data_IF_161283650613
#
_entry.id   IF_161283650613
#
_cell.length_a   1.000
_cell.length_b   1.000
_cell.length_c   1.000
_cell.angle_alpha   90.00
_cell.angle_beta   90.00
_cell.angle_gamma   90.00
#
_symmetry.space_group_name_H-M   'P 1'
#
loop_
_entity.id
_entity.type
_entity.pdbx_description
1 polymer ?
#
# COMPACT_ATOMS: atom_id res chain seq x y z
N UNK A 1 18.34 -50.76 43.19
CA UNK A 1 17.47 -50.03 42.88
C UNK A 1 17.78 -49.30 41.09
N UNK A 2 16.49 -48.68 40.82
CA UNK A 2 16.12 -48.51 39.12
C UNK A 2 17.27 -47.21 39.17
N UNK A 3 17.69 -47.19 37.95
CA UNK A 3 18.12 -45.77 37.62
C UNK A 3 17.15 -45.44 36.63
N UNK A 4 16.25 -44.45 37.33
CA UNK A 4 15.04 -43.92 36.21
C UNK A 4 15.74 -42.59 36.05
N UNK A 5 16.54 -42.51 34.40
CA UNK A 5 16.35 -41.38 33.67
C UNK A 5 15.25 -40.77 33.32
N UNK A 6 15.49 -39.32 33.86
CA UNK A 6 14.32 -38.17 33.72
C UNK A 6 14.70 -38.00 32.80
N UNK A 7 14.29 -37.99 31.43
CA UNK A 7 14.41 -37.13 30.18
C UNK A 7 14.18 -36.16 30.41
N UNK A 8 14.46 -34.91 30.95
CA UNK A 8 14.49 -33.64 30.30
C UNK A 8 13.63 -33.11 29.23
N UNK A 9 12.43 -33.40 29.04
CA UNK A 9 11.91 -33.30 27.73
C UNK A 9 12.17 -31.61 27.37
N UNK A 10 13.02 -31.37 26.75
CA UNK A 10 13.78 -29.66 26.07
C UNK A 10 11.83 -28.88 25.66
N UNK A 11 11.39 -28.45 26.72
CA UNK A 11 10.30 -27.25 26.56
C UNK A 11 10.88 -26.38 25.12
N UNK A 12 10.01 -26.82 23.88
CA UNK A 12 10.52 -26.19 22.75
C UNK A 12 11.30 -26.88 21.85
N UNK A 13 10.97 -28.47 21.59
CA UNK A 13 11.20 -28.58 20.29
C UNK A 13 9.79 -28.84 19.11
N UNK A 14 10.54 -28.57 18.06
CA UNK A 14 9.37 -28.60 17.05
C UNK A 14 8.43 -27.63 16.49
N UNK A 15 7.20 -27.52 15.62
CA UNK A 15 6.42 -26.72 14.95
C UNK A 15 6.17 -25.68 16.22
N UNK A 16 6.20 -25.51 17.66
CA UNK A 16 6.00 -24.25 18.20
C UNK A 16 7.65 -23.86 17.84
N UNK A 17 8.33 -23.94 17.78
CA UNK A 17 9.76 -22.91 17.64
C UNK A 17 9.39 -22.01 15.94
N UNK A 18 8.12 -22.50 15.18
CA UNK A 18 7.81 -21.26 14.16
C UNK A 18 6.83 -20.52 14.75
N UNK A 19 6.16 -20.40 15.97
CA UNK A 19 5.49 -19.54 16.53
C UNK A 19 5.92 -18.35 17.08
N UNK A 20 7.30 -18.78 17.25
CA UNK A 20 8.17 -17.32 17.66
C UNK A 20 8.96 -16.91 16.40
N UNK A 21 8.98 -17.37 15.13
CA UNK A 21 9.91 -16.89 14.31
C UNK A 21 8.96 -15.89 13.77
N UNK A 22 9.88 -14.61 13.46
CA UNK A 22 9.33 -13.42 12.95
C UNK A 22 9.32 -13.89 11.50
N UNK A 23 8.16 -14.41 10.78
CA UNK A 23 8.04 -14.33 8.85
C UNK A 23 8.64 -12.74 8.50
N UNK A 24 8.00 -11.65 8.89
CA UNK A 24 8.12 -10.64 8.20
C UNK A 24 9.60 -10.47 8.23
N UNK A 25 10.59 -10.57 9.39
CA UNK A 25 11.84 -9.96 9.43
C UNK A 25 12.93 -10.94 8.67
N UNK A 26 12.64 -12.20 8.24
CA UNK A 26 13.56 -13.56 7.42
C UNK A 26 12.96 -13.41 6.05
N UNK A 27 11.64 -12.63 5.81
CA UNK A 27 11.43 -12.20 4.51
C UNK A 27 12.25 -10.90 4.04
N UNK A 28 12.26 -10.36 4.73
CA UNK A 28 13.00 -8.47 4.65
C UNK A 28 14.46 -8.76 4.41
N UNK A 29 14.95 -9.97 5.29
CA UNK A 29 16.54 -9.99 5.42
C UNK A 29 16.81 -10.71 3.61
N UNK A 30 15.75 -11.76 3.38
CA UNK A 30 15.80 -12.66 2.03
C UNK A 30 15.35 -11.32 0.98
N UNK A 31 15.32 -10.29 0.67
CA UNK A 31 14.34 -9.27 -0.05
C UNK A 31 15.46 -8.20 0.22
N UNK A 32 16.03 -8.41 1.06
CA UNK A 32 17.65 -7.09 0.95
C UNK A 32 18.39 -7.02 0.23
N UNK A 33 18.52 -6.31 -0.77
CA UNK A 33 18.85 -6.06 -2.06
C UNK A 33 18.81 -6.69 -3.39
N UNK A 34 17.50 -7.09 -3.36
CA UNK A 34 16.70 -7.48 -4.12
C UNK A 34 15.69 -6.31 -4.55
N UNK A 35 15.91 -5.63 -5.59
CA UNK A 35 14.86 -4.22 -6.28
C UNK A 35 13.67 -4.83 -7.10
N UNK A 36 12.88 -5.06 -6.26
CA UNK A 36 11.14 -5.77 -6.47
C UNK A 36 10.62 -3.96 -6.58
N UNK A 37 11.30 -3.62 -8.02
CA UNK A 37 10.29 -2.61 -9.05
C UNK A 37 9.38 -3.84 -9.18
N UNK A 38 7.96 -3.43 -8.93
CA UNK A 38 6.62 -3.51 -9.66
C UNK A 38 6.39 -2.67 -11.05
N UNK A 39 5.91 -3.53 -12.00
CA UNK A 39 5.65 -2.88 -13.15
C UNK A 39 4.36 -1.85 -12.67
N UNK A 40 4.76 -0.82 -13.56
CA UNK A 40 3.88 0.12 -13.42
C UNK A 40 2.46 0.70 -14.49
N UNK A 41 1.42 0.48 -14.35
CA UNK A 41 0.44 0.47 -15.37
C UNK A 41 -0.27 1.78 -14.73
N UNK A 42 0.04 3.11 -15.63
CA UNK A 42 -1.21 4.44 -15.04
C UNK A 42 -2.39 4.17 -15.35
N UNK A 43 -3.14 4.50 -14.28
CA UNK A 43 -4.72 4.71 -14.77
C UNK A 43 -4.78 6.09 -15.41
N UNK A 44 -5.45 6.11 -16.94
CA UNK A 44 -5.42 7.57 -17.54
C UNK A 44 -6.47 8.30 -16.92
N UNK A 45 -6.17 9.70 -16.87
CA UNK A 45 -7.49 10.54 -16.52
C UNK A 45 -8.05 10.80 -17.48
N UNK A 46 -9.09 11.17 -17.12
CA UNK A 46 -10.36 11.78 -17.70
C UNK A 46 -11.09 10.97 -18.70
N UNK A 47 -10.92 9.55 -18.52
CA UNK A 47 -11.67 8.63 -19.03
C UNK A 47 -11.13 8.20 -20.66
N UNK A 48 -9.82 8.31 -20.80
CA UNK A 48 -8.90 7.78 -21.93
C UNK A 48 -9.44 6.27 -21.44
N UNK A 49 -8.87 5.14 -22.96
CA UNK A 49 -9.13 4.27 -22.45
C UNK A 49 -7.44 3.24 -23.24
N UNK A 50 -6.64 4.41 -23.55
CA UNK A 50 -5.18 3.96 -24.08
C UNK A 50 -4.71 3.71 -22.36
N UNK A 51 -3.88 3.30 -22.60
CA UNK A 51 -2.66 1.97 -21.26
C UNK A 51 -1.55 1.76 -21.71
N UNK A 52 -0.72 2.31 -21.25
CA UNK A 52 0.82 2.18 -21.42
C UNK A 52 1.10 0.77 -20.73
N UNK A 53 1.42 -0.25 -20.92
CA UNK A 53 1.80 -1.15 -20.58
C UNK A 53 2.71 -2.05 -21.26
N UNK A 54 3.90 -2.26 -20.22
CA UNK A 54 5.40 -3.04 -20.21
C UNK A 54 5.30 -3.90 -21.71
N UNK A 55 5.94 -3.71 -22.39
CA UNK A 55 5.98 -4.83 -23.86
C UNK A 55 7.40 -5.39 -23.78
N UNK A 56 7.54 -6.05 -24.93
CA UNK A 56 8.78 -6.75 -25.39
C UNK A 56 10.18 -6.15 -25.43
N UNK A 57 9.68 -5.05 -25.39
CA UNK A 57 11.51 -4.06 -25.53
C UNK A 57 11.45 -3.66 -24.27
N UNK A 58 12.35 -3.35 -23.57
CA UNK A 58 13.36 -2.85 -22.09
C UNK A 58 13.06 -1.21 -22.96
N UNK A 59 12.28 -0.10 -22.20
CA UNK A 59 12.03 1.26 -22.22
C UNK A 59 10.72 1.62 -23.29
N UNK A 60 10.32 0.33 -23.72
CA UNK A 60 9.27 1.12 -25.19
C UNK A 60 7.71 0.49 -24.80
N UNK A 61 6.91 1.34 -23.87
CA UNK A 61 5.97 0.62 -23.36
C UNK A 61 4.64 -0.02 -24.76
N UNK A 62 3.88 -0.51 -25.04
CA UNK A 62 2.53 -1.27 -25.91
C UNK A 62 2.07 -0.34 -25.48
N UNK A 63 0.96 0.11 -26.00
CA UNK A 63 -0.74 0.71 -25.78
C UNK A 63 -1.45 0.01 -26.23
N UNK A 64 -2.47 -0.55 -25.50
CA UNK A 64 -3.67 -1.32 -25.39
C UNK A 64 -4.52 -0.61 -25.06
N UNK A 65 -5.87 -0.92 -25.42
CA UNK A 65 -7.60 0.13 -25.18
C UNK A 65 -7.57 -1.36 -23.80
N UNK A 66 -7.14 -2.42 -23.59
CA UNK A 66 -7.95 -3.20 -22.75
C UNK A 66 -6.88 -4.13 -21.99
N UNK A 67 -6.94 -4.61 -20.86
CA UNK A 67 -6.18 -5.14 -19.98
C UNK A 67 -7.04 -5.73 -18.86
N UNK A 68 -6.70 -7.10 -18.35
CA UNK A 68 -6.86 -8.32 -17.61
C UNK A 68 -6.06 -7.83 -16.25
N UNK A 69 -6.25 -7.63 -15.20
CA UNK A 69 -5.45 -7.43 -13.60
C UNK A 69 -6.29 -8.12 -12.55
N UNK A 70 -5.58 -8.62 -11.43
CA UNK A 70 -6.00 -9.01 -10.41
C UNK A 70 -5.38 -7.65 -9.31
N UNK A 71 -6.37 -7.30 -8.06
CA UNK A 71 -6.04 -6.37 -7.57
C UNK A 71 -5.47 -7.49 -5.87
N UNK A 72 -4.12 -7.04 -5.89
CA UNK A 72 -3.39 -7.93 -4.08
C UNK A 72 -4.08 -7.18 -3.32
N UNK A 73 -3.79 -6.13 -3.44
CA UNK A 73 -4.24 -4.94 -2.69
C UNK A 73 -4.57 -3.37 -2.97
N UNK A 74 -5.60 -2.83 -1.77
CA UNK A 74 -5.56 -1.99 -1.81
C UNK A 74 -6.04 -1.08 -0.78
N UNK A 75 -5.53 0.02 -1.01
CA UNK A 75 -4.92 0.95 0.36
C UNK A 75 -5.80 2.14 -0.22
N UNK A 76 -6.84 3.11 0.66
CA UNK A 76 -6.21 4.10 0.73
C UNK A 76 -6.42 5.68 1.40
N UNK A 77 -5.91 6.55 -0.16
CA UNK A 77 -4.54 7.57 0.67
C UNK A 77 -6.02 8.65 0.27
N UNK A 78 -5.53 9.93 1.05
CA UNK A 78 -6.61 10.78 0.81
C UNK A 78 -5.63 11.90 0.94
N UNK A 79 -6.17 13.29 0.28
CA UNK A 79 -5.33 14.13 0.14
C UNK A 79 -6.22 15.66 -0.05
N UNK A 80 -6.30 16.36 1.01
CA UNK A 80 -6.64 17.65 0.65
C UNK A 80 -6.21 18.85 0.72
N UNK A 81 -6.79 19.72 -0.55
CA UNK A 81 -6.35 20.72 -0.75
C UNK A 81 -6.87 22.46 -0.34
N UNK A 82 -6.45 23.15 0.73
CA UNK A 82 -7.67 24.21 0.72
C UNK A 82 -7.75 24.81 -0.56
N UNK A 83 -7.21 25.14 -1.28
CA UNK A 83 -7.32 26.14 -2.62
C UNK A 83 -7.36 24.81 -3.44
N UNK A 84 -8.35 25.20 -4.79
CA UNK A 84 -8.30 24.35 -6.06
C UNK A 84 -7.21 23.88 -7.11
N UNK A 85 -6.61 22.37 -6.84
CA UNK A 85 -5.48 22.13 -7.24
C UNK A 85 -5.46 22.34 -8.93
N UNK A 86 -4.66 23.28 -9.19
CA UNK A 86 -4.36 23.66 -10.12
C UNK A 86 -3.10 22.54 -10.71
N UNK A 87 -2.99 21.72 -10.73
CA UNK A 87 -2.16 21.16 -11.37
C UNK A 87 -0.47 21.45 -10.70
N UNK A 88 0.61 20.58 -11.19
CA UNK A 88 1.84 20.90 -10.36
C UNK A 88 2.45 19.81 -9.43
N UNK A 89 3.46 20.36 -8.96
CA UNK A 89 3.60 19.20 -7.62
C UNK A 89 3.58 19.93 -6.18
N UNK A 90 2.97 20.81 -6.07
CA UNK A 90 2.09 21.50 -4.89
C UNK A 90 1.94 20.62 -3.81
N UNK A 91 2.56 20.07 -2.90
CA UNK A 91 1.96 18.91 -2.01
C UNK A 91 0.65 19.42 -1.46
N UNK A 92 -0.42 18.48 -0.70
CA UNK A 92 -1.58 18.90 -0.48
C UNK A 92 -1.55 19.47 1.21
N UNK A 93 -2.66 20.17 1.46
CA UNK A 93 -2.56 20.31 2.76
C UNK A 93 -2.41 19.70 3.94
N UNK A 94 -3.49 18.72 3.76
CA UNK A 94 -3.45 17.69 4.44
C UNK A 94 -3.27 16.03 3.64
N UNK A 95 -2.53 15.35 4.10
CA UNK A 95 -2.39 13.71 3.71
C UNK A 95 -2.25 12.71 4.67
N UNK A 96 -3.05 11.71 3.51
CA UNK A 96 -3.07 10.34 4.66
C UNK A 96 -2.25 9.41 4.04
N UNK A 97 -1.81 8.60 4.64
CA UNK A 97 -0.75 7.94 4.03
C UNK A 97 -1.36 6.55 4.19
N UNK A 98 -2.07 6.50 5.13
CA UNK A 98 -2.88 5.08 5.93
C UNK A 98 -4.39 4.86 6.12
N UNK A 99 -5.09 6.01 5.39
CA UNK A 99 -6.66 6.59 4.84
C UNK A 99 -7.04 6.61 6.72
N UNK A 100 -6.23 6.51 7.43
CA UNK A 100 -7.08 6.61 9.02
C UNK A 100 -6.41 8.38 9.08
N UNK A 101 -5.50 8.58 9.35
CA UNK A 101 -4.72 9.03 10.26
C UNK A 101 -3.98 10.43 8.88
N UNK A 102 -4.84 11.85 8.98
CA UNK A 102 -4.54 12.72 7.98
C UNK A 102 -3.51 13.76 9.08
N UNK A 103 -1.79 14.27 8.15
CA UNK A 103 -0.98 14.52 8.51
C UNK A 103 -1.16 16.34 7.49
N UNK A 104 -0.92 17.49 8.51
CA UNK A 104 -1.21 18.30 7.83
C UNK A 104 -2.05 19.12 8.70
N UNK A 105 -2.67 20.44 7.60
CA UNK A 105 -3.85 20.97 8.14
C UNK A 105 -5.31 20.95 7.72
N UNK A 106 -6.09 20.51 8.14
CA UNK A 106 -6.80 20.07 9.52
C UNK A 106 -5.82 18.77 10.82
N UNK A 107 -5.17 17.92 9.76
CA UNK A 107 -4.76 16.66 10.20
C UNK A 107 -5.68 15.73 11.13
N UNK A 108 -5.38 14.98 12.00
CA UNK A 108 -6.53 13.98 12.22
C UNK A 108 -6.72 13.01 12.15
N UNK A 109 -8.06 12.57 13.20
CA UNK A 109 -8.57 11.26 12.43
C UNK A 109 -9.26 11.43 10.97
N UNK A 110 -8.51 10.89 9.65
CA UNK A 110 -9.69 10.42 8.30
C UNK A 110 -11.27 10.76 8.47
N UNK A 111 -11.48 9.40 9.73
CA UNK A 111 -12.66 8.76 9.93
C UNK A 111 -13.61 10.34 10.27
N UNK A 112 -13.23 10.94 10.87
CA UNK A 112 -14.19 11.98 11.38
C UNK A 112 -13.52 13.52 10.37
N UNK A 113 -12.96 13.32 9.92
CA UNK A 113 -12.62 14.31 9.00
C UNK A 113 -13.83 15.53 8.31
N UNK A 114 -14.00 16.46 8.54
CA UNK A 114 -15.13 17.15 7.94
C UNK A 114 -15.02 17.70 6.29
N UNK A 115 -13.77 17.56 5.83
CA UNK A 115 -13.52 17.53 4.50
C UNK A 115 -13.50 16.10 3.32
N UNK A 116 -13.14 15.45 4.73
CA UNK A 116 -13.30 13.41 3.79
C UNK A 116 -15.02 12.84 4.11
N UNK A 117 -15.53 14.05 3.87
CA UNK A 117 -17.21 13.52 3.39
C UNK A 117 -17.66 13.81 1.99
N UNK A 118 -18.41 13.04 1.52
CA UNK A 118 -18.93 13.38 0.22
C UNK A 118 -19.92 14.34 0.30
N UNK A 119 -20.08 15.50 -0.52
CA UNK A 119 -20.56 16.80 -0.41
C UNK A 119 -19.62 18.04 -0.02
N UNK A 120 -18.65 17.65 0.56
CA UNK A 120 -17.76 18.69 1.47
C UNK A 120 -16.54 19.47 0.13
N UNK A 121 -16.59 18.52 -1.06
CA UNK A 121 -15.82 19.28 -2.46
C UNK A 121 -16.95 19.48 -3.40
N UNK A 122 -16.47 20.14 -4.26
CA UNK A 122 -17.34 20.11 -5.79
C UNK A 122 -18.08 19.24 -6.33
N UNK A 123 -19.11 19.35 -6.88
CA UNK A 123 -19.93 18.74 -7.46
C UNK A 123 -20.55 17.44 -6.46
N UNK A 124 -20.63 17.64 -5.24
CA UNK A 124 -20.65 16.62 -4.33
C UNK A 124 -19.55 15.61 -3.97
N UNK A 125 -18.20 15.96 -4.40
CA UNK A 125 -16.87 14.86 -4.54
C UNK A 125 -16.41 15.59 -2.86
N UNK A 126 -15.50 14.52 -2.64
CA UNK A 126 -15.07 14.83 -1.01
C UNK A 126 -13.91 16.34 -1.72
N UNK A 127 -13.53 17.15 -0.04
CA UNK A 127 -13.09 18.51 -0.63
C UNK A 127 -11.42 17.86 -0.57
#
# INVERSE_FOLDING_TARGET
MKNNELVTISENAGFLQLADFNLNQAMASELDGLDLTFERIKIPSAGSTVFEVPGENPGEPDNVKEFSAVILYHHPLYAYYKDKYTGGSNPPDCGSFDGITGEGDPGGSCAKCPYNQFGSGKNGSKA
#
